data_IF_836296690636
#
_entry.id   IF_836296690636
#
_cell.length_a   1.000
_cell.length_b   1.000
_cell.length_c   1.000
_cell.angle_alpha   90.00
_cell.angle_beta   90.00
_cell.angle_gamma   90.00
#
_symmetry.space_group_name_H-M   'P 1'
#
loop_
_entity.id
_entity.type
_entity.pdbx_description
1 polymer ?
#
# COMPACT_ATOMS: atom_id res chain seq x y z
N UNK A 1 17.72 -22.31 11.72
CA UNK A 1 16.79 -22.71 10.94
C UNK A 1 15.74 -21.35 11.46
N UNK A 2 15.11 -20.37 10.25
CA UNK A 2 14.50 -19.67 10.86
C UNK A 2 12.88 -19.94 10.87
N UNK A 3 12.47 -20.48 11.13
CA UNK A 3 10.99 -20.91 11.73
C UNK A 3 10.05 -19.65 11.48
N UNK A 4 9.66 -19.82 10.15
CA UNK A 4 8.92 -18.71 9.94
C UNK A 4 7.31 -19.31 10.45
N UNK A 5 7.45 -18.98 11.27
CA UNK A 5 6.22 -19.04 12.28
C UNK A 5 4.73 -17.99 11.37
N UNK A 6 3.64 -18.76 10.55
CA UNK A 6 2.87 -18.05 10.49
C UNK A 6 1.78 -17.82 11.52
N UNK A 7 2.14 -16.16 11.85
CA UNK A 7 1.33 -15.94 13.09
C UNK A 7 -0.03 -15.66 12.54
N UNK A 8 -1.18 -16.40 13.82
CA UNK A 8 -2.48 -16.76 13.46
C UNK A 8 -2.85 -15.25 13.16
N UNK A 9 -3.67 -15.09 12.44
CA UNK A 9 -3.54 -13.46 11.54
C UNK A 9 -5.17 -12.77 12.16
N UNK A 10 -5.54 -13.61 13.26
CA UNK A 10 -6.59 -12.67 13.57
C UNK A 10 -6.93 -12.45 15.07
N UNK A 11 -5.82 -12.37 15.92
CA UNK A 11 -5.85 -11.61 17.34
C UNK A 11 -4.58 -10.82 17.25
N UNK A 12 -3.30 -10.27 16.41
CA UNK A 12 -2.41 -10.02 16.06
C UNK A 12 -3.27 -8.61 15.32
N UNK A 13 -3.93 -8.58 14.60
CA UNK A 13 -4.28 -7.64 13.67
C UNK A 13 -4.59 -5.76 14.42
N UNK A 14 -5.60 -6.44 15.96
CA UNK A 14 -5.91 -5.42 16.93
C UNK A 14 -4.77 -4.53 17.14
N UNK A 15 -3.12 -4.89 17.31
CA UNK A 15 -1.97 -3.89 17.79
C UNK A 15 -1.05 -3.68 17.14
N UNK A 16 -1.57 -3.85 15.53
CA UNK A 16 -0.54 -3.49 14.51
C UNK A 16 -0.89 -2.03 14.69
N UNK A 17 -0.09 -1.26 14.52
CA UNK A 17 0.39 0.01 13.94
C UNK A 17 0.13 0.32 12.43
N UNK A 18 -0.48 1.12 12.25
CA UNK A 18 -0.80 1.45 10.79
C UNK A 18 0.32 1.83 9.89
N UNK A 19 0.13 1.20 8.88
CA UNK A 19 1.57 1.57 7.88
C UNK A 19 1.36 2.48 7.02
N UNK A 20 2.34 3.51 6.43
CA UNK A 20 2.47 4.53 5.22
C UNK A 20 1.86 3.61 3.53
N UNK A 21 2.31 3.02 3.43
CA UNK A 21 1.97 1.76 2.64
C UNK A 21 0.48 1.22 2.19
N UNK A 22 0.14 2.03 1.25
CA UNK A 22 -1.03 1.49 0.60
C UNK A 22 -1.12 0.17 -0.24
N UNK A 23 -1.87 -1.06 -0.24
CA UNK A 23 -2.14 -2.12 -1.02
C UNK A 23 -3.22 -1.16 -2.28
N UNK A 24 -3.01 -1.23 -3.23
CA UNK A 24 -4.00 -1.23 -4.22
C UNK A 24 -4.00 -2.38 -4.79
N UNK A 25 -5.37 -2.75 -5.46
CA UNK A 25 -6.13 -4.34 -5.91
C UNK A 25 -7.22 -3.89 -7.20
N UNK A 26 -6.91 -4.78 -7.91
CA UNK A 26 -7.66 -4.76 -9.16
C UNK A 26 -7.44 -3.56 -10.37
N UNK A 27 -6.21 -2.57 -10.62
CA UNK A 27 -5.70 -2.60 -11.64
C UNK A 27 -5.77 -2.60 -12.95
N UNK A 28 -6.26 -2.14 -13.94
CA UNK A 28 -6.26 -2.30 -15.13
C UNK A 28 -4.52 -3.09 -15.28
N UNK A 29 -4.49 -3.46 -16.80
CA UNK A 29 -3.47 -4.33 -17.36
C UNK A 29 -2.52 -3.48 -17.80
N UNK A 30 -3.18 -2.26 -18.01
CA UNK A 30 -1.96 -0.67 -18.99
C UNK A 30 -1.64 0.27 -17.78
N UNK A 31 -2.17 -0.23 -16.44
CA UNK A 31 -1.87 1.07 -15.32
C UNK A 31 0.01 0.81 -15.35
N UNK A 32 0.20 2.28 -15.54
CA UNK A 32 1.43 2.97 -15.29
C UNK A 32 1.75 3.48 -13.63
N UNK A 33 3.25 2.90 -13.23
CA UNK A 33 3.59 3.78 -11.95
C UNK A 33 2.87 4.87 -12.25
N UNK A 34 3.28 6.19 -13.24
CA UNK A 34 3.00 7.47 -13.65
C UNK A 34 1.05 7.64 -13.00
N UNK A 35 0.47 6.43 -13.53
CA UNK A 35 -1.24 7.01 -13.39
C UNK A 35 -1.59 6.59 -11.49
N UNK A 36 -0.64 5.74 -10.94
CA UNK A 36 -0.74 5.92 -9.54
C UNK A 36 0.02 7.10 -8.88
N UNK A 37 0.83 8.25 -9.19
CA UNK A 37 1.48 8.88 -8.55
C UNK A 37 0.62 10.15 -8.89
N UNK A 38 0.01 10.07 -9.99
CA UNK A 38 -1.01 11.18 -10.07
C UNK A 38 -2.28 10.84 -9.33
N UNK A 39 -2.54 10.06 -8.99
CA UNK A 39 -4.03 9.54 -8.50
C UNK A 39 -3.30 9.92 -6.99
N UNK A 40 -2.20 9.55 -6.53
CA UNK A 40 -2.18 9.75 -4.90
C UNK A 40 -1.45 11.34 -4.40
N UNK A 41 -0.98 11.85 -5.33
CA UNK A 41 -0.22 13.19 -5.46
C UNK A 41 -1.44 14.32 -4.25
N UNK A 42 -2.32 14.52 -5.06
CA UNK A 42 -3.31 15.06 -3.95
C UNK A 42 -3.20 14.97 -2.17
N UNK A 43 -2.85 13.62 -1.72
CA UNK A 43 -2.92 13.52 -0.51
C UNK A 43 -1.83 13.08 0.15
N UNK A 44 -0.56 12.91 -0.84
CA UNK A 44 1.26 13.63 -0.05
C UNK A 44 2.28 12.96 -1.24
N UNK A 45 2.99 13.77 -0.27
CA UNK A 45 4.65 12.64 -0.95
C UNK A 45 4.50 11.29 -1.21
N UNK A 46 4.77 10.65 -2.49
CA UNK A 46 5.35 9.67 -2.46
C UNK A 46 6.59 9.30 -2.34
N UNK A 47 6.70 8.12 -1.06
CA UNK A 47 8.16 7.61 -1.65
C UNK A 47 8.69 6.72 -2.11
N UNK A 48 7.63 5.57 -2.85
CA UNK A 48 8.33 4.34 -3.54
C UNK A 48 6.99 3.94 -4.11
N UNK A 49 6.82 3.19 -5.22
CA UNK A 49 6.07 2.50 -5.72
C UNK A 49 6.59 1.14 -6.23
N UNK A 50 5.57 0.21 -5.69
CA UNK A 50 6.23 -1.40 -6.22
C UNK A 50 5.27 -1.47 -7.18
N UNK A 51 5.05 -2.04 -8.39
CA UNK A 51 4.23 -2.41 -9.18
C UNK A 51 4.22 -3.81 -9.32
N UNK A 52 3.08 -4.68 -9.42
CA UNK A 52 2.66 -5.57 -9.56
C UNK A 52 1.80 -6.39 -11.09
N UNK A 53 2.10 -5.66 -11.99
CA UNK A 53 0.96 -5.54 -12.67
C UNK A 53 0.85 -7.40 -13.22
N UNK A 54 1.54 -8.72 -13.27
CA UNK A 54 0.78 -10.15 -13.02
C UNK A 54 -0.88 -9.87 -12.14
N UNK A 55 -0.31 -9.34 -10.96
CA UNK A 55 -1.43 -9.75 -10.14
C UNK A 55 -2.59 -8.66 -9.72
N UNK A 56 -2.47 -7.68 -10.78
CA UNK A 56 -3.17 -6.62 -10.86
C UNK A 56 -3.03 -5.88 -9.70
N UNK A 57 -2.36 -5.62 -8.81
CA UNK A 57 -1.46 -4.89 -7.95
C UNK A 57 -0.66 -3.83 -7.83
N UNK A 58 -0.65 -3.19 -7.08
CA UNK A 58 0.56 -2.61 -6.42
C UNK A 58 0.88 -1.86 -4.96
N UNK A 59 1.94 -1.45 -4.66
CA UNK A 59 2.04 -1.08 -3.22
C UNK A 59 2.48 0.13 -3.19
N UNK A 60 1.87 1.38 -2.69
CA UNK A 60 2.28 2.61 -2.82
C UNK A 60 2.49 3.35 -1.31
N UNK A 61 3.58 3.47 -1.36
CA UNK A 61 4.44 4.11 0.17
C UNK A 61 4.07 5.87 0.09
N UNK A 62 3.80 6.19 0.72
CA UNK A 62 3.65 7.84 1.76
C UNK A 62 4.69 8.09 2.13
N UNK A 63 5.35 9.14 1.93
CA UNK A 63 6.24 10.01 2.93
C UNK A 63 5.94 9.90 4.55
N UNK A 64 4.50 9.73 4.87
CA UNK A 64 3.81 9.78 6.42
C UNK A 64 2.69 8.84 6.17
N UNK A 65 2.47 8.35 7.43
CA UNK A 65 1.25 7.28 7.49
C UNK A 65 -0.20 8.78 7.73
N UNK A 66 0.07 9.53 7.75
CA UNK A 66 -1.04 10.86 8.12
C UNK A 66 -1.43 10.97 6.71
N UNK A 67 -0.47 11.09 5.48
CA UNK A 67 -1.00 11.14 4.57
C UNK A 67 -1.80 9.76 3.60
N UNK A 68 -1.29 8.63 4.11
CA UNK A 68 -1.90 7.47 4.08
C UNK A 68 -2.97 7.35 4.31
N UNK A 69 -3.05 7.83 5.43
CA UNK A 69 -4.66 7.92 6.47
C UNK A 69 -5.34 9.12 5.60
N UNK A 70 -5.06 10.30 4.86
CA UNK A 70 -5.39 10.95 4.40
C UNK A 70 -6.32 10.22 2.65
N UNK A 71 -5.58 9.61 2.49
CA UNK A 71 -6.13 8.83 0.99
C UNK A 71 -7.48 7.74 1.70
N UNK A 72 -7.23 6.98 2.85
CA UNK A 72 -8.43 5.76 2.77
C UNK A 72 -9.18 6.24 3.48
N UNK A 73 -9.42 7.69 4.35
CA UNK A 73 -10.82 7.97 5.19
C UNK A 73 -11.60 8.96 4.21
N UNK A 74 -11.41 8.40 3.03
CA UNK A 74 -12.17 9.44 2.05
C UNK A 74 -14.09 8.48 1.28
#
# INVERSE_FOLDING_TARGET
MFEQQKRSRTSDWENIEPSPVIHVRGLPAHTLELDLLKLFEPYGDIREVVMMPHRKQSLVEFVSVADAESFIKK
#
